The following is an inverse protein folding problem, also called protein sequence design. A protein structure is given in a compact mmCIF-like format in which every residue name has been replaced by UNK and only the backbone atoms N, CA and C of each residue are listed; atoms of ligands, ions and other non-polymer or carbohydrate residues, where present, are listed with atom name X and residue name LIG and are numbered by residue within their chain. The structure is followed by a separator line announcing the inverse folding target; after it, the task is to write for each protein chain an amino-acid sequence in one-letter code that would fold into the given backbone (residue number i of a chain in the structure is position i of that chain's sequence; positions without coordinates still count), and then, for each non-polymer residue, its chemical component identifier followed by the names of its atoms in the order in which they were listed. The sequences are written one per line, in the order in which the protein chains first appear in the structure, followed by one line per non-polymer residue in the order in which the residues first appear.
data_IF_419654903220
#
_entry.id   IF_419654903220
#
_cell.length_a   1.000
_cell.length_b   1.000
_cell.length_c   1.000
_cell.angle_alpha   90.00
_cell.angle_beta   90.00
_cell.angle_gamma   90.00
#
_symmetry.space_group_name_H-M   'P 1'
#
loop_
_entity.id
_entity.type
_entity.pdbx_description
1 polymer ?
#
# COMPACT_ATOMS: atom_id res chain seq x y z
N UNK A 1 11.61 -46.95 -28.48
CA UNK A 1 12.79 -45.96 -27.72
C UNK A 1 13.26 -44.62 -28.53
N UNK A 2 13.77 -44.51 -29.55
CA UNK A 2 14.36 -43.15 -29.99
C UNK A 2 13.11 -41.80 -29.66
N UNK A 3 11.68 -42.17 -30.26
CA UNK A 3 10.47 -41.49 -30.56
C UNK A 3 10.45 -40.84 -29.17
N UNK A 4 10.10 -41.80 -27.96
CA UNK A 4 9.70 -41.65 -26.57
C UNK A 4 11.45 -40.97 -25.91
N UNK A 5 12.10 -41.20 -26.55
CA UNK A 5 13.52 -40.13 -25.55
C UNK A 5 13.21 -39.12 -26.07
N UNK A 6 12.86 -38.48 -27.64
CA UNK A 6 12.49 -37.14 -28.14
C UNK A 6 11.45 -36.31 -27.64
N UNK A 7 10.16 -37.41 -27.35
CA UNK A 7 9.18 -36.70 -26.45
C UNK A 7 9.71 -36.15 -24.96
N UNK A 8 10.49 -36.80 -24.30
CA UNK A 8 11.08 -36.16 -22.84
C UNK A 8 11.81 -35.00 -23.15
N UNK A 9 12.91 -35.32 -24.03
CA UNK A 9 13.30 -34.25 -24.18
C UNK A 9 13.00 -33.24 -24.55
N UNK A 10 11.32 -33.27 -25.62
CA UNK A 10 10.97 -31.97 -25.86
C UNK A 10 10.02 -31.63 -24.34
N UNK A 11 9.58 -32.23 -23.54
CA UNK A 11 9.13 -32.24 -22.25
C UNK A 11 9.92 -31.15 -21.07
N UNK A 12 10.88 -31.90 -21.35
CA UNK A 12 12.49 -31.22 -20.31
C UNK A 12 12.44 -29.53 -21.02
N UNK A 13 12.48 -29.67 -21.94
CA UNK A 13 12.83 -28.15 -22.97
C UNK A 13 11.78 -27.24 -22.48
N UNK A 14 10.66 -27.71 -23.01
CA UNK A 14 9.51 -26.71 -22.51
C UNK A 14 9.43 -26.84 -21.30
N UNK A 15 9.12 -27.43 -20.28
CA UNK A 15 9.84 -27.65 -18.73
C UNK A 15 10.59 -26.51 -18.26
N UNK A 16 11.96 -26.20 -18.84
CA UNK A 16 12.91 -25.61 -18.74
C UNK A 16 12.71 -23.81 -18.96
N UNK A 17 11.88 -23.76 -20.23
CA UNK A 17 11.41 -22.42 -20.71
C UNK A 17 10.29 -21.72 -19.57
N UNK A 18 9.23 -22.99 -18.85
CA UNK A 18 8.41 -22.29 -17.93
C UNK A 18 8.76 -21.86 -17.05
N UNK A 19 9.92 -21.23 -16.88
CA UNK A 19 10.19 -20.12 -15.29
C UNK A 19 9.99 -18.68 -15.89
N UNK A 20 8.71 -18.76 -15.49
CA UNK A 20 7.71 -17.34 -15.17
C UNK A 20 8.83 -16.37 -15.06
N UNK A 21 9.08 -15.32 -15.44
CA UNK A 21 10.80 -14.34 -14.99
C UNK A 21 9.05 -13.33 -13.61
N UNK A 22 10.09 -14.25 -12.69
CA UNK A 22 9.63 -13.28 -11.87
C UNK A 22 9.69 -11.69 -11.67
N UNK A 23 8.33 -11.38 -11.36
CA UNK A 23 8.95 -9.64 -11.27
C UNK A 23 9.73 -9.49 -10.20
N UNK A 24 11.29 -8.74 -10.35
CA UNK A 24 11.80 -8.09 -9.51
C UNK A 24 11.45 -6.83 -8.42
N UNK A 25 10.78 -5.94 -9.05
CA UNK A 25 10.22 -4.83 -8.52
C UNK A 25 9.04 -4.57 -8.78
N UNK A 26 7.87 -4.83 -7.61
CA UNK A 26 6.32 -4.49 -7.67
C UNK A 26 6.17 -3.27 -7.26
N UNK A 27 5.34 -1.69 -7.87
CA UNK A 27 4.68 -1.27 -7.44
C UNK A 27 3.35 -1.35 -7.44
N UNK A 28 2.69 -1.00 -6.05
CA UNK A 28 0.94 -1.57 -6.00
C UNK A 28 0.32 0.10 -5.84
N UNK A 29 -0.12 0.96 -6.96
CA UNK A 29 -0.71 2.32 -6.66
C UNK A 29 -2.50 2.29 -6.25
N UNK A 30 -2.71 2.76 -4.91
CA UNK A 30 -4.05 2.68 -5.22
C UNK A 30 -4.42 4.16 -4.90
N UNK A 31 -5.06 4.65 -5.60
CA UNK A 31 -6.19 5.96 -5.20
C UNK A 31 -7.46 5.48 -4.83
N UNK A 32 -7.80 5.83 -3.49
CA UNK A 32 -8.90 5.72 -2.92
C UNK A 32 -9.74 6.81 -3.26
N UNK A 33 -10.66 5.91 -3.41
CA UNK A 33 -11.99 6.99 -3.82
C UNK A 33 -11.64 7.48 -5.29
N UNK A 34 -10.66 7.60 -6.20
CA UNK A 34 -10.33 8.07 -7.18
C UNK A 34 -11.04 7.08 -8.51
N UNK A 35 -12.59 7.93 -9.07
CA UNK A 35 -13.05 7.17 -10.08
C UNK A 35 -12.54 7.97 -11.25
N UNK A 36 -13.37 7.76 -12.35
CA UNK A 36 -13.07 7.87 -13.79
C UNK A 36 -13.21 9.64 -13.69
N UNK A 37 -14.15 10.02 -12.83
CA UNK A 37 -14.72 11.75 -13.15
C UNK A 37 -13.43 12.26 -12.83
N UNK A 38 -12.42 11.99 -11.43
CA UNK A 38 -11.84 12.49 -11.08
C UNK A 38 -10.63 12.37 -12.27
N UNK A 39 -10.38 11.77 -12.94
CA UNK A 39 -9.25 11.22 -12.97
C UNK A 39 -9.53 11.91 -14.55
N UNK A 40 -11.12 12.41 -15.83
CA UNK A 40 -10.90 13.09 -16.29
C UNK A 40 -10.46 14.83 -16.12
N UNK A 41 -11.29 14.98 -14.76
CA UNK A 41 -11.36 16.27 -14.28
C UNK A 41 -9.73 16.91 -14.39
N UNK A 42 -9.11 16.04 -13.77
CA UNK A 42 -7.94 15.91 -13.76
C UNK A 42 -6.94 16.54 -14.82
N UNK A 43 -7.69 15.43 -15.89
CA UNK A 43 -6.69 15.79 -17.47
C UNK A 43 -7.15 17.39 -17.83
N UNK A 44 -8.53 17.17 -17.75
CA UNK A 44 -8.84 18.77 -18.27
C UNK A 44 -8.27 20.11 -17.21
N UNK A 45 -7.97 19.86 -16.42
CA UNK A 45 -7.70 20.63 -15.11
C UNK A 45 -5.79 21.11 -16.20
N UNK A 46 -5.48 19.66 -16.05
CA UNK A 46 -3.87 19.56 -16.40
C UNK A 46 -3.76 20.60 -18.07
N UNK A 47 -4.39 20.51 -19.15
CA UNK A 47 -5.00 20.69 -20.23
C UNK A 47 -4.77 22.47 -19.96
N UNK A 48 -5.96 23.14 -19.35
CA UNK A 48 -6.35 23.89 -19.24
C UNK A 48 -5.36 25.01 -18.49
N UNK A 49 -4.52 24.74 -17.60
CA UNK A 49 -3.81 25.15 -16.93
C UNK A 49 -2.67 25.98 -17.96
N UNK A 50 -1.91 24.84 -18.74
CA UNK A 50 -1.49 24.87 -20.23
C UNK A 50 -1.51 26.09 -20.99
N UNK A 51 -3.07 26.43 -20.87
CA UNK A 51 -3.91 27.46 -22.22
C UNK A 51 -4.29 26.12 -23.28
N UNK A 52 -4.08 24.95 -23.05
CA UNK A 52 -4.63 23.91 -24.03
C UNK A 52 -5.98 23.25 -24.26
N UNK A 53 -6.50 23.18 -25.76
CA UNK A 53 -8.17 22.76 -25.69
C UNK A 53 -7.94 21.38 -25.72
N UNK A 54 -8.33 20.58 -24.97
CA UNK A 54 -8.27 18.60 -24.56
C UNK A 54 -7.82 18.41 -23.51
N UNK A 55 -7.39 17.15 -23.74
CA UNK A 55 -6.76 16.24 -22.42
C UNK A 55 -5.44 16.69 -22.28
N UNK A 56 -5.14 17.02 -20.85
CA UNK A 56 -3.74 16.52 -20.10
C UNK A 56 -3.40 14.52 -20.32
N UNK A 57 -2.37 14.13 -20.09
CA UNK A 57 -2.23 13.21 -20.00
C UNK A 57 -1.52 12.79 -18.62
N UNK A 58 -2.38 11.62 -17.63
CA UNK A 58 -1.97 11.26 -16.95
C UNK A 58 -0.83 10.00 -17.31
N UNK A 59 0.21 9.91 -16.53
CA UNK A 59 0.75 9.29 -16.77
C UNK A 59 0.92 7.28 -17.07
N UNK A 60 0.32 7.57 -15.61
CA UNK A 60 -0.61 6.06 -15.64
C UNK A 60 -1.67 5.61 -16.65
N UNK A 61 -2.22 6.63 -17.25
CA UNK A 61 -3.45 6.48 -18.31
C UNK A 61 -2.80 5.79 -19.54
N UNK A 62 -1.34 5.70 -20.01
CA UNK A 62 -0.82 5.40 -20.94
C UNK A 62 -0.71 3.90 -20.78
N UNK A 63 -0.56 3.62 -19.74
CA UNK A 63 -0.54 1.75 -19.22
C UNK A 63 -0.73 1.19 -20.89
N UNK A 64 0.03 0.19 -20.80
CA UNK A 64 -0.31 -1.05 -22.01
C UNK A 64 -1.66 -1.80 -21.82
N UNK A 65 -1.44 -2.02 -20.64
CA UNK A 65 -3.13 -2.84 -20.05
C UNK A 65 -3.61 -2.09 -18.84
N UNK A 66 -5.32 -2.04 -19.47
CA UNK A 66 -6.03 -1.75 -18.76
C UNK A 66 -7.55 -2.91 -18.73
N UNK A 67 -8.01 -2.79 -17.68
CA UNK A 67 -9.05 -3.60 -17.04
C UNK A 67 -9.97 -2.73 -16.12
N UNK A 68 -11.25 -3.07 -15.66
CA UNK A 68 -12.15 -2.88 -15.12
C UNK A 68 -12.67 -3.64 -14.30
N UNK A 69 -12.72 -3.52 -12.63
CA UNK A 69 -13.02 -4.40 -11.80
C UNK A 69 -14.77 -4.12 -11.20
N UNK A 70 -15.26 -4.84 -11.00
CA UNK A 70 -16.61 -4.60 -10.07
C UNK A 70 -16.23 -4.30 -8.30
N UNK A 71 -16.32 -3.43 -7.73
CA UNK A 71 -16.33 -2.88 -6.73
C UNK A 71 -17.11 -3.52 -5.51
N UNK A 72 -18.01 -4.11 -5.54
CA UNK A 72 -18.59 -4.59 -4.66
C UNK A 72 -18.38 -5.33 -3.42
N UNK A 73 -19.07 -5.53 -2.03
CA UNK A 73 -18.30 -6.19 -0.98
C UNK A 73 -19.38 -7.31 -0.80
N UNK A 74 -18.61 -8.44 -0.18
CA UNK A 74 -20.01 -9.30 0.31
C UNK A 74 -20.97 -9.21 0.78
N UNK A 75 -21.22 -7.51 1.55
CA UNK A 75 -22.23 -7.54 1.57
C UNK A 75 -22.91 -5.97 1.77
N UNK A 76 -22.48 -5.59 0.83
CA UNK A 76 -22.86 -4.26 0.16
C UNK A 76 -22.51 -3.74 -0.81
N UNK A 77 -23.85 -3.26 -1.93
CA UNK A 77 -23.63 -2.87 -3.37
C UNK A 77 -22.13 -1.86 -3.60
N UNK A 78 -21.77 -1.32 -2.81
CA UNK A 78 -20.48 -0.28 -2.39
C UNK A 78 -19.51 -1.19 -1.29
N UNK A 79 -18.40 -0.77 -1.94
CA UNK A 79 -17.40 -1.69 -0.79
C UNK A 79 -16.59 -0.24 -0.12
N UNK A 80 -16.89 -0.23 1.32
CA UNK A 80 -15.52 0.54 1.99
C UNK A 80 -14.35 -0.16 1.80
N UNK A 81 -13.34 1.29 1.87
CA UNK A 81 -11.87 0.96 2.12
C UNK A 81 -11.29 -0.38 2.61
N UNK A 82 -11.90 -0.91 3.41
CA UNK A 82 -11.59 -2.13 4.13
C UNK A 82 -11.73 -3.40 3.21
N UNK A 83 -13.01 -3.72 3.01
CA UNK A 83 -13.34 -4.95 1.77
C UNK A 83 -13.13 -4.21 0.64
N UNK A 84 -12.42 -3.16 0.35
CA UNK A 84 -11.63 -3.11 -0.94
C UNK A 84 -10.73 -3.12 -1.31
N UNK A 85 -9.99 -3.10 0.25
CA UNK A 85 -8.36 -3.21 0.48
C UNK A 85 -8.03 -4.27 0.37
N UNK A 86 -8.73 -5.35 1.16
CA UNK A 86 -8.97 -6.39 1.07
C UNK A 86 -9.17 -7.48 -0.15
N UNK A 87 -10.10 -7.16 -0.91
CA UNK A 87 -9.88 -7.64 -2.10
C UNK A 87 -8.49 -7.71 -2.79
N UNK A 88 -8.09 -6.17 -2.96
CA UNK A 88 -6.95 -6.00 -3.81
C UNK A 88 -6.11 -6.84 -3.22
N UNK A 89 -5.64 -6.51 -1.93
CA UNK A 89 -4.72 -7.30 -0.91
C UNK A 89 -4.25 -8.89 -1.40
N UNK A 90 -5.85 -9.48 -1.21
CA UNK A 90 -5.69 -10.88 -1.14
C UNK A 90 -6.37 -11.39 -2.12
N UNK A 91 -7.11 -10.82 -3.21
CA UNK A 91 -7.92 -12.07 -4.15
C UNK A 91 -9.19 -12.18 -3.35
N UNK A 92 -9.78 -12.12 -2.08
CA UNK A 92 -10.65 -12.57 -1.51
C UNK A 92 -12.07 -11.26 -1.08
N UNK A 93 -13.43 -10.98 -1.42
CA UNK A 93 -14.37 -10.40 -0.81
C UNK A 93 -14.35 -10.59 0.21
N UNK A 94 -14.65 -9.73 1.17
CA UNK A 94 -15.02 -9.47 2.25
C UNK A 94 -15.88 -8.86 2.50
N UNK A 95 -16.73 -8.49 3.84
CA UNK A 95 -18.34 -8.06 4.25
C UNK A 95 -17.26 -6.56 4.75
N UNK A 96 -17.80 -5.09 4.77
CA UNK A 96 -17.67 -4.08 4.95
C UNK A 96 -16.82 -3.85 6.24
N UNK A 97 -16.18 -3.13 6.80
CA UNK A 97 -15.67 -2.80 7.71
C UNK A 97 -14.19 -4.16 8.31
N UNK A 98 -14.17 -5.19 7.67
CA UNK A 98 -13.28 -6.29 7.64
C UNK A 98 -12.11 -6.24 6.90
N UNK A 99 -11.16 -6.80 7.22
CA UNK A 99 -9.60 -6.22 6.72
C UNK A 99 -8.47 -8.11 6.97
N UNK A 100 -8.31 -8.58 5.84
CA UNK A 100 -7.63 -9.31 6.03
C UNK A 100 -8.06 -10.88 6.20
N UNK A 101 -9.79 -10.87 6.23
CA UNK A 101 -10.35 -12.00 6.84
C UNK A 101 -11.56 -12.06 5.09
N UNK A 102 -12.18 -13.61 5.08
CA UNK A 102 -13.03 -13.66 4.45
C UNK A 102 -14.27 -13.23 5.37
N UNK A 103 -15.42 -13.06 4.96
CA UNK A 103 -16.67 -12.87 5.94
C UNK A 103 -17.08 -13.92 7.14
N UNK A 104 -16.30 -15.33 6.39
CA UNK A 104 -16.95 -16.00 8.02
C UNK A 104 -15.46 -15.79 9.00
N UNK A 105 -15.19 -14.83 8.80
CA UNK A 105 -13.65 -14.11 9.80
C UNK A 105 -12.67 -15.39 9.17
N UNK A 106 -12.41 -15.99 8.49
CA UNK A 106 -10.97 -16.78 8.32
C UNK A 106 -9.89 -16.06 7.76
N UNK A 107 -8.54 -16.15 8.61
CA UNK A 107 -7.84 -15.15 7.84
C UNK A 107 -6.77 -15.44 6.71
N UNK A 108 -7.07 -14.52 5.47
CA UNK A 108 -6.17 -14.48 4.40
C UNK A 108 -5.10 -13.83 4.22
N UNK A 109 -4.02 -14.07 3.66
CA UNK A 109 -3.10 -13.77 3.51
C UNK A 109 -3.35 -12.86 2.20
N UNK A 110 -2.15 -11.67 2.38
CA UNK A 110 -2.19 -10.54 0.73
C UNK A 110 -0.78 -10.97 0.41
N UNK A 111 -1.25 -10.62 -0.83
CA UNK A 111 0.41 -10.73 -1.91
C UNK A 111 1.71 -9.72 -1.49
N UNK A 112 1.24 -8.99 -0.33
CA UNK A 112 2.37 -8.34 0.40
C UNK A 112 2.96 -9.44 1.57
N UNK A 113 2.51 -10.31 2.09
CA UNK A 113 2.90 -10.89 2.72
C UNK A 113 3.60 -12.40 1.80
N UNK A 114 2.77 -12.62 0.85
CA UNK A 114 3.15 -13.81 -0.07
C UNK A 114 5.20 -13.49 -0.68
N UNK A 115 5.14 -11.85 -0.70
CA UNK A 115 6.20 -11.13 -0.82
C UNK A 115 7.17 -11.44 -0.13
N UNK A 116 6.92 -11.16 0.98
CA UNK A 116 7.74 -11.00 1.98
C UNK A 116 8.41 -12.88 2.58
N UNK A 117 7.58 -13.75 2.20
CA UNK A 117 7.63 -15.14 2.12
C UNK A 117 8.76 -15.62 1.29
N UNK A 118 8.57 -15.04 0.25
CA UNK A 118 9.65 -14.95 -1.16
C UNK A 118 11.16 -14.56 -1.16
N UNK A 119 11.29 -13.82 0.07
CA UNK A 119 12.15 -13.22 0.31
C UNK A 119 12.24 -11.74 -0.02
N UNK A 120 11.83 -10.98 -0.85
CA UNK A 120 11.20 -9.97 -1.05
C UNK A 120 11.11 -8.69 0.24
N UNK A 121 11.84 -7.64 -0.50
CA UNK A 121 11.23 -6.70 0.77
C UNK A 121 10.01 -6.15 0.75
N UNK A 122 9.44 -5.64 1.77
CA UNK A 122 8.39 -5.33 1.42
C UNK A 122 7.78 -3.65 2.11
N UNK A 123 7.50 -2.45 1.51
CA UNK A 123 6.92 -1.72 2.14
C UNK A 123 5.78 -1.37 1.70
N UNK A 124 4.94 -0.36 2.73
CA UNK A 124 3.24 0.02 2.57
C UNK A 124 4.00 1.42 2.81
N UNK A 125 2.84 2.53 2.26
CA UNK A 125 2.92 3.88 2.27
C UNK A 125 1.22 4.22 2.25
N UNK A 126 1.17 5.54 2.67
CA UNK A 126 -0.34 6.00 2.67
C UNK A 126 0.02 7.95 2.95
N UNK A 127 -1.05 8.67 2.66
CA UNK A 127 -1.25 9.63 3.01
C UNK A 127 -2.09 10.28 4.27
N UNK A 128 -2.94 9.30 4.58
CA UNK A 128 -3.49 9.00 5.72
C UNK A 128 -2.62 8.21 7.29
N UNK A 129 -3.36 7.92 8.18
CA UNK A 129 -2.53 6.78 8.96
C UNK A 129 -2.34 5.68 8.53
N UNK A 130 -1.03 5.33 9.13
CA UNK A 130 -0.88 4.26 8.69
C UNK A 130 -1.20 2.77 9.00
N UNK A 131 -2.00 3.21 10.40
CA UNK A 131 -3.34 2.03 10.76
C UNK A 131 -4.66 2.11 9.57
N UNK A 132 -5.24 2.92 9.30
CA UNK A 132 -6.15 3.40 8.03
C UNK A 132 -6.32 1.78 7.03
N UNK A 133 -7.48 1.56 6.74
CA UNK A 133 -8.45 0.43 6.51
C UNK A 133 -7.37 0.20 5.12
N UNK A 134 -7.01 0.99 4.10
CA UNK A 134 -6.59 0.38 2.61
C UNK A 134 -5.28 -0.32 3.03
N UNK A 135 -4.30 0.49 3.60
CA UNK A 135 -3.01 0.40 3.96
C UNK A 135 -2.97 -0.91 5.04
N UNK A 136 -3.73 -1.41 6.30
CA UNK A 136 -4.08 -2.03 7.08
C UNK A 136 -4.34 -3.51 6.24
N UNK A 137 -5.22 -3.43 5.42
CA UNK A 137 -5.52 -4.58 4.29
C UNK A 137 -4.75 -5.32 4.07
N UNK A 138 -3.09 -4.93 4.01
CA UNK A 138 -2.18 -5.74 3.27
C UNK A 138 -1.09 -6.26 4.62
N UNK A 139 -1.45 -5.96 6.07
CA UNK A 139 -0.72 -6.60 6.97
C UNK A 139 -1.46 -7.26 7.98
N UNK A 140 -3.20 -6.50 8.45
CA UNK A 140 -3.31 -7.34 9.46
C UNK A 140 -5.11 -7.61 9.35
N UNK A 141 -5.48 -8.70 9.77
CA UNK A 141 -6.57 -9.15 10.34
C UNK A 141 -7.37 -8.93 10.66
N UNK A 142 -8.18 -8.43 10.93
CA UNK A 142 -9.59 -7.51 12.15
C UNK A 142 -11.02 -7.32 11.25
N UNK A 143 -11.90 -8.21 11.93
CA UNK A 143 -12.86 -8.45 11.82
C UNK A 143 -13.99 -6.46 11.98
N UNK A 144 -13.01 -6.01 12.40
CA UNK A 144 -13.24 -4.06 12.63
C UNK A 144 -12.08 -3.46 11.77
N UNK A 145 -12.36 -2.57 10.51
CA UNK A 145 -11.45 -1.26 10.52
C UNK A 145 -11.12 -0.22 11.65
N UNK A 146 -11.94 -0.27 13.08
CA UNK A 146 -11.91 0.29 14.10
C UNK A 146 -11.11 0.10 15.03
N UNK A 147 -10.73 -1.31 14.70
CA UNK A 147 -9.44 -1.88 15.89
C UNK A 147 -8.10 -1.10 15.84
N UNK A 148 -7.86 -0.10 15.48
CA UNK A 148 -6.77 0.99 15.50
C UNK A 148 -5.39 0.34 16.20
N UNK A 149 -5.80 -0.39 17.59
CA UNK A 149 -4.80 -0.90 18.39
C UNK A 149 -4.44 -1.92 18.32
N UNK A 150 -5.20 -2.93 17.91
CA UNK A 150 -4.70 -4.08 17.03
C UNK A 150 -4.10 -4.27 16.21
N UNK A 151 -4.55 -3.43 14.48
CA UNK A 151 -3.81 -3.17 13.78
C UNK A 151 -2.47 -2.56 13.59
N UNK A 152 -2.15 -1.96 14.68
CA UNK A 152 -0.59 -1.61 15.08
C UNK A 152 -0.19 -2.66 15.81
N UNK A 153 -0.41 -3.11 16.05
CA UNK A 153 0.33 -4.28 17.07
C UNK A 153 0.74 -5.11 15.80
N UNK A 154 -0.68 -5.76 14.97
CA UNK A 154 0.06 -6.32 13.78
C UNK A 154 0.87 -5.76 12.46
N UNK A 155 0.57 -4.22 12.15
CA UNK A 155 2.03 -3.74 11.64
C UNK A 155 3.41 -4.01 12.38
N UNK A 156 3.51 -3.82 13.47
CA UNK A 156 4.79 -3.87 14.67
C UNK A 156 5.28 -5.62 13.93
N UNK A 157 4.63 -6.79 14.18
CA UNK A 157 5.00 -7.47 13.94
C UNK A 157 4.88 -8.07 12.32
N UNK A 158 4.52 -7.66 11.47
CA UNK A 158 4.30 -8.00 10.05
C UNK A 158 5.75 -8.32 9.80
N UNK A 159 6.68 -7.87 9.74
CA UNK A 159 7.99 -7.73 9.28
C UNK A 159 8.49 -6.83 7.99
N UNK A 160 7.47 -6.63 7.45
CA UNK A 160 7.67 -5.62 6.70
C UNK A 160 9.19 -4.58 6.64
N UNK A 161 9.15 -4.06 5.85
CA UNK A 161 10.66 -2.82 6.06
C UNK A 161 10.55 -1.84 5.66
N UNK A 162 9.59 -1.00 5.53
CA UNK A 162 9.31 0.28 5.25
C UNK A 162 7.43 0.68 5.24
N UNK A 163 7.16 1.25 6.15
CA UNK A 163 6.13 2.10 6.43
C UNK A 163 6.28 3.63 6.28
N UNK A 164 5.18 4.06 5.82
CA UNK A 164 5.27 5.49 6.08
C UNK A 164 3.86 6.18 5.69
N UNK A 165 3.42 7.10 6.62
CA UNK A 165 2.25 8.09 6.57
C UNK A 165 1.85 8.87 7.72
N UNK A 166 0.70 9.12 7.90
CA UNK A 166 0.61 10.47 9.11
C UNK A 166 0.78 9.77 10.41
N UNK A 167 1.20 8.96 10.81
CA UNK A 167 1.56 8.13 12.26
C UNK A 167 0.39 7.13 12.18
N UNK A 168 0.19 6.62 13.57
CA UNK A 168 -1.05 5.92 14.26
C UNK A 168 -1.99 6.80 14.57
N UNK A 169 -3.64 6.07 14.72
CA UNK A 169 -3.90 7.39 15.45
C UNK A 169 -4.36 7.33 16.50
N UNK A 170 -4.40 6.30 17.12
CA UNK A 170 -4.31 5.98 18.39
C UNK A 170 -3.29 4.95 18.54
N UNK A 171 -1.85 5.74 18.86
CA UNK A 171 -0.60 5.33 19.06
C UNK A 171 -1.30 4.60 20.57
N UNK A 172 -1.81 4.82 21.65
CA UNK A 172 -1.83 4.25 22.87
C UNK A 172 -2.71 3.37 23.51
N UNK A 173 -2.80 2.25 23.85
CA UNK A 173 -4.32 1.84 24.03
C UNK A 173 -4.62 1.77 25.25
N UNK A 174 -5.83 1.33 25.29
CA UNK A 174 -6.70 1.49 26.82
C UNK A 174 -5.43 0.95 27.63
N UNK A 175 -5.10 -0.29 27.27
CA UNK A 175 -3.98 -1.55 28.49
C UNK A 175 -2.72 -0.35 28.42
N UNK A 176 -2.60 0.98 28.12
CA UNK A 176 -1.17 1.64 28.57
C UNK A 176 -0.51 1.14 27.44
N UNK A 177 -0.21 1.05 26.45
CA UNK A 177 0.64 -0.66 26.04
C UNK A 177 0.85 1.02 24.31
N UNK A 178 2.19 1.38 24.08
CA UNK A 178 2.47 2.10 23.19
C UNK A 178 2.66 1.60 21.82
N UNK A 179 2.21 2.03 20.90
CA UNK A 179 2.45 1.64 19.37
C UNK A 179 3.97 1.70 19.08
N UNK A 180 4.47 2.79 19.20
CA UNK A 180 5.69 3.31 18.67
C UNK A 180 6.78 2.28 19.48
N UNK A 181 7.10 2.12 21.21
CA UNK A 181 7.75 1.44 21.55
C UNK A 181 7.29 -0.47 21.03
N UNK A 182 6.79 -0.42 20.88
CA UNK A 182 6.01 -2.05 19.95
C UNK A 182 7.26 -1.62 18.59
N UNK A 183 7.22 -1.03 18.14
CA UNK A 183 7.42 -0.81 16.76
C UNK A 183 9.26 -0.37 16.67
N UNK A 184 9.36 -0.11 17.90
CA UNK A 184 10.79 0.27 18.14
C UNK A 184 11.39 -1.25 18.27
N UNK A 185 10.97 -2.13 19.45
CA UNK A 185 11.30 -3.36 19.80
C UNK A 185 11.13 -4.80 18.84
N UNK A 186 10.34 -4.27 17.94
CA UNK A 186 10.46 -4.99 16.46
C UNK A 186 11.38 -4.64 15.31
N UNK A 187 12.76 -3.58 15.93
CA UNK A 187 13.48 -3.14 14.74
C UNK A 187 13.60 -1.81 13.97
N UNK A 188 12.11 -1.32 14.51
CA UNK A 188 11.84 -0.36 13.09
C UNK A 188 12.85 0.72 14.08
N UNK A 189 13.40 1.60 12.93
CA UNK A 189 13.70 3.17 13.16
C UNK A 189 12.90 4.12 12.66
N UNK A 190 12.45 5.34 13.74
CA UNK A 190 11.65 6.51 13.10
C UNK A 190 12.62 7.35 12.75
N UNK A 191 11.61 8.14 11.71
CA UNK A 191 12.25 9.16 11.18
C UNK A 191 10.75 10.16 10.84
N UNK A 192 11.20 11.41 11.78
CA UNK A 192 10.00 12.34 11.71
C UNK A 192 10.04 13.30 10.60
N UNK A 193 9.51 13.12 8.85
CA UNK A 193 9.74 14.51 8.13
C UNK A 193 10.67 13.70 7.14
N UNK A 194 10.75 14.46 6.11
CA UNK A 194 11.90 14.01 4.92
C UNK A 194 13.05 13.91 5.34
N UNK A 195 13.59 14.85 5.36
CA UNK A 195 15.10 14.77 5.84
C UNK A 195 15.35 13.81 6.92
N UNK A 196 14.79 13.47 7.80
CA UNK A 196 15.21 12.02 8.62
C UNK A 196 14.95 11.10 7.95
N UNK A 197 13.86 11.36 7.36
CA UNK A 197 13.86 10.02 6.44
C UNK A 197 15.11 9.86 5.00
N UNK A 198 15.66 10.84 4.60
CA UNK A 198 16.79 10.82 3.78
C UNK A 198 18.25 10.64 5.10
N UNK A 199 18.20 10.59 5.76
CA UNK A 199 19.60 10.34 6.49
C UNK A 199 19.33 8.98 7.41
N UNK A 200 18.23 8.46 7.95
CA UNK A 200 18.17 7.27 8.52
C UNK A 200 18.36 6.01 7.08
N UNK A 201 17.88 6.13 6.26
CA UNK A 201 16.98 4.87 5.15
C UNK A 201 18.48 3.70 5.16
N UNK A 202 19.83 4.65 4.98
CA UNK A 202 20.81 3.55 4.73
C UNK A 202 21.44 2.40 5.77
N UNK A 203 21.20 3.37 7.32
CA UNK A 203 21.65 2.77 8.09
C UNK A 203 20.28 2.01 8.84
N UNK A 204 19.12 2.37 8.56
CA UNK A 204 18.01 1.78 9.26
C UNK A 204 18.02 -0.29 8.70
N UNK A 205 17.28 -0.94 9.90
CA UNK A 205 16.98 -2.08 9.34
C UNK A 205 15.70 -2.20 8.90
N UNK A 206 14.56 -1.51 9.48
CA UNK A 206 13.22 -1.04 8.75
C UNK A 206 13.47 0.31 9.42
N UNK A 207 12.32 0.92 8.52
CA UNK A 207 12.37 2.33 8.54
C UNK A 207 10.62 2.46 8.81
N UNK A 208 10.21 3.47 9.49
CA UNK A 208 8.83 3.68 9.98
C UNK A 208 8.83 5.07 9.67
N UNK A 209 8.74 6.36 8.80
CA UNK A 209 8.92 7.45 8.48
C UNK A 209 6.97 8.24 8.62
N UNK A 210 7.40 8.97 9.43
CA UNK A 210 5.50 10.02 9.58
C UNK A 210 6.33 11.30 9.49
N UNK A 211 5.09 12.36 9.38
CA UNK A 211 4.90 13.49 9.12
C UNK A 211 5.82 13.83 10.62
N UNK A 212 6.36 14.89 10.02
CA UNK A 212 7.29 16.00 10.95
C UNK A 212 6.12 16.30 12.48
N UNK A 213 6.71 16.44 13.68
CA UNK A 213 6.23 16.53 14.96
C UNK A 213 5.65 17.98 15.30
N UNK A 214 5.68 18.91 14.28
CA UNK A 214 5.52 20.45 14.12
C UNK A 214 4.40 20.14 13.54
N UNK A 215 3.81 19.04 12.57
CA UNK A 215 3.24 19.12 11.59
C UNK A 215 1.49 18.64 11.94
N UNK A 216 0.52 18.68 11.10
CA UNK A 216 -0.18 18.25 11.32
C UNK A 216 -0.37 16.64 10.90
N UNK A 217 -1.39 16.22 12.07
CA UNK A 217 -1.56 15.11 12.50
C UNK A 217 -1.43 13.92 10.73
N UNK A 218 -2.48 14.77 10.22
CA UNK A 218 -2.32 13.91 9.19
C UNK A 218 -1.98 14.83 8.16
N UNK A 219 -1.49 14.09 6.85
CA UNK A 219 -0.48 14.59 5.35
C UNK A 219 -2.18 14.96 4.88
N UNK A 220 -1.89 17.44 4.69
CA UNK A 220 -2.70 17.38 4.26
C UNK A 220 -2.75 17.55 2.67
N UNK A 221 -4.52 17.28 2.12
CA UNK A 221 -4.40 18.23 0.10
C UNK A 221 -3.42 18.94 -0.02
N UNK A 222 -2.77 19.01 -1.21
CA UNK A 222 -2.28 19.61 -2.13
C UNK A 222 -2.05 21.25 -1.68
N UNK A 223 -4.02 21.61 -1.64
CA UNK A 223 -4.17 22.56 -1.48
C UNK A 223 -3.56 23.37 0.09
N UNK A 224 -3.99 22.46 0.93
CA UNK A 224 -3.86 22.90 2.56
C UNK A 224 -2.34 22.52 2.47
N UNK A 225 -1.14 22.11 1.92
CA UNK A 225 -0.35 22.02 2.08
C UNK A 225 0.82 22.68 2.23
N UNK A 226 1.62 23.14 3.76
CA UNK A 226 2.80 23.60 4.16
C UNK A 226 3.94 23.01 3.70
N UNK A 227 5.07 24.02 3.71
CA UNK A 227 6.56 23.77 3.53
C UNK A 227 6.70 22.51 4.25
N UNK A 228 6.67 22.31 5.56
CA UNK A 228 7.15 21.22 6.25
C UNK A 228 6.04 20.05 6.38
N UNK A 229 5.21 19.86 5.72
CA UNK A 229 3.73 19.14 5.99
C UNK A 229 4.97 17.37 4.39
N UNK A 230 4.68 16.45 4.85
CA UNK A 230 5.53 15.53 3.56
C UNK A 230 4.16 15.56 2.92
N UNK A 231 5.02 14.78 1.80
CA UNK A 231 3.79 14.72 0.06
C UNK A 231 4.64 13.34 -0.15
N UNK A 232 3.43 12.42 -0.99
CA UNK A 232 3.70 10.74 -1.31
C UNK A 232 4.72 11.00 -2.09
N UNK A 233 5.43 12.12 -3.03
CA UNK A 233 6.60 11.48 -3.72
C UNK A 233 8.09 11.79 -2.99
N UNK A 234 7.97 12.25 -1.34
CA UNK A 234 8.96 11.98 -0.43
C UNK A 234 9.06 10.89 0.02
N UNK A 235 7.72 10.50 0.37
CA UNK A 235 7.76 9.03 0.97
C UNK A 235 7.71 8.12 0.22
N UNK A 236 7.82 8.04 -0.72
CA UNK A 236 7.75 6.92 -1.85
C UNK A 236 9.31 7.01 -2.48
N UNK A 237 9.65 8.31 -2.41
CA UNK A 237 11.46 8.00 -2.66
C UNK A 237 12.02 7.43 -1.63
N UNK A 238 11.76 7.89 -0.56
CA UNK A 238 12.89 7.37 0.86
C UNK A 238 12.09 5.54 1.13
N UNK A 239 11.12 5.48 0.37
CA UNK A 239 10.57 4.08 0.36
C UNK A 239 11.22 3.41 -0.31
N UNK A 240 11.80 3.97 -1.94
CA UNK A 240 12.67 3.07 -2.94
C UNK A 240 13.88 3.04 -2.29
N UNK A 241 14.54 3.99 -1.78
CA UNK A 241 15.73 3.51 -1.14
C UNK A 241 15.87 2.60 -0.37
N UNK A 242 14.62 2.64 0.91
CA UNK A 242 15.15 1.78 1.54
C UNK A 242 15.34 0.24 1.40
N UNK A 243 14.14 0.01 0.33
CA UNK A 243 13.66 -0.80 -0.39
C UNK A 243 14.47 -1.84 -1.29
N UNK A 244 15.67 -0.63 -1.70
CA UNK A 244 16.37 -1.27 -2.15
C UNK A 244 17.92 -1.53 -1.84
N UNK A 245 18.00 -0.39 -0.64
CA UNK A 245 19.15 -0.47 0.28
C UNK A 245 19.80 -2.25 0.17
N UNK A 246 20.86 -3.13 -0.07
CA UNK A 246 21.35 -4.15 0.05
C UNK A 246 20.42 -5.34 -0.04
N UNK A 247 19.27 -5.21 -1.48
CA UNK A 247 18.34 -5.88 -1.33
C UNK A 247 18.84 -6.43 -2.95
N UNK A 248 18.60 -7.94 -3.17
CA UNK A 248 19.14 -9.00 -4.70
C UNK A 248 17.60 -9.22 -5.33
N UNK A 249 17.00 -9.61 -4.32
CA UNK A 249 15.50 -10.10 -4.78
C UNK A 249 14.39 -9.42 -5.25
N UNK A 250 14.43 -7.74 -4.52
CA UNK A 250 13.62 -6.69 -5.54
C UNK A 250 12.72 -6.91 -4.17
N UNK A 251 11.72 -6.27 -4.71
CA UNK A 251 10.55 -5.86 -3.45
C UNK A 251 9.30 -5.44 -3.95
N UNK A 252 8.48 -5.44 -2.98
CA UNK A 252 6.60 -5.06 -3.36
C UNK A 252 6.31 -3.69 -1.97
N UNK A 253 5.90 -2.94 -2.80
CA UNK A 253 5.73 -1.48 -2.47
C UNK A 253 4.17 -1.39 -2.71
N UNK A 254 3.22 -1.56 -1.74
CA UNK A 254 2.29 -0.27 -1.75
C UNK A 254 2.17 1.04 -1.25
N UNK A 255 1.17 1.73 -2.40
CA UNK A 255 1.55 3.05 -2.27
C UNK A 255 0.12 3.82 -2.40
N UNK A 256 -0.38 4.37 -1.54
CA UNK A 256 -1.68 5.14 -1.39
C UNK A 256 -1.86 6.33 -1.28
N UNK A 257 -2.74 6.87 -2.97
CA UNK A 257 -2.99 8.57 -2.41
C UNK A 257 -4.73 8.48 -1.85
N UNK A 258 -4.78 8.44 -0.77
CA UNK A 258 -6.04 9.01 -0.10
C UNK A 258 -6.20 10.16 -0.32
N UNK A 259 -7.41 10.80 -1.38
CA UNK A 259 -7.33 11.66 -1.93
C UNK A 259 -8.45 12.44 -1.40
N UNK A 260 -9.81 11.51 -1.29
CA UNK A 260 -10.91 11.80 -1.26
C UNK A 260 -12.17 11.29 -0.49
N UNK A 261 -11.50 12.21 0.70
CA UNK A 261 -12.70 11.47 1.84
C UNK A 261 -14.27 12.38 1.89
N UNK A 262 -14.15 13.11 1.01
CA UNK A 262 -15.53 13.51 0.79
C UNK A 262 -16.49 12.95 -0.99
N UNK A 263 -14.86 12.28 -1.42
CA UNK A 263 -16.12 11.65 -2.65
C UNK A 263 -16.46 10.35 -2.14
N UNK A 264 -15.23 9.60 -1.93
CA UNK A 264 -15.92 8.34 -1.19
C UNK A 264 -17.46 8.26 -0.03
N UNK A 265 -18.43 8.02 -0.63
CA UNK A 265 -19.64 7.60 -0.30
C UNK A 265 -19.80 6.95 0.09
N UNK A 266 -18.55 5.42 0.30
CA UNK A 266 -18.56 4.40 1.01
C UNK A 266 -18.64 4.43 2.35
N UNK A 267 -17.48 5.22 2.69
CA UNK A 267 -17.00 5.60 4.04
C UNK A 267 -18.07 6.28 5.18
N UNK A 268 -19.10 7.05 4.57
CA UNK A 268 -20.01 7.66 5.23
C UNK A 268 -21.76 6.67 5.36
N UNK A 269 -21.52 5.52 5.18
CA UNK A 269 -22.59 4.63 5.36
C UNK A 269 -22.48 3.43 5.45
#
# INVERSE_FOLDING_TARGET
MRRFLILCALCIVCAASAWAQQAKYVFYFIGDGMGLNQINTTEYYMASAEGKWGYGHLSFADFPYTTYAANYSANRRVADSAAAGTALATGHKTNNGMLGMTPDSVNVSSIATWAKQSGKKVGVCTTVSIDDATPAAFYSHQASRKSRNAIGRQLATSGFDYFAGSDFRNPKGDDGTDLHQICEANGYTWAYGYEEGKAKWKNAKKLFMVQPKDAKREIPYAIDRREIDLTLPQIVEVGINTLMNNNKKGFFFMIEGCLLYTSDAADDL
#
